data_IF_290160089106
#
_entry.id   IF_290160089106
#
_cell.length_a   1.000
_cell.length_b   1.000
_cell.length_c   1.000
_cell.angle_alpha   90.00
_cell.angle_beta   90.00
_cell.angle_gamma   90.00
#
_symmetry.space_group_name_H-M   'P 1'
#
loop_
_entity.id
_entity.type
_entity.pdbx_description
1 polymer ?
#
# COMPACT_ATOMS: atom_id res chain seq x y z
N UNK A 1 8.16 -2.54 2.33
CA UNK A 1 6.90 -1.93 2.65
C UNK A 1 6.53 -3.15 2.85
N UNK A 2 6.61 -3.45 4.29
CA UNK A 2 6.20 -4.26 5.53
C UNK A 2 5.03 -3.68 6.30
N UNK A 3 4.36 -4.40 6.94
CA UNK A 3 3.79 -3.83 7.96
C UNK A 3 4.71 -2.85 9.40
N UNK A 4 5.58 -3.43 9.48
CA UNK A 4 6.77 -2.84 10.24
C UNK A 4 6.93 -1.52 9.96
N UNK A 5 7.32 -1.59 8.82
CA UNK A 5 7.94 -0.30 8.13
C UNK A 5 6.24 0.48 7.92
N UNK A 6 5.39 0.51 7.62
CA UNK A 6 4.18 0.97 8.17
C UNK A 6 3.86 1.90 9.43
N UNK A 7 4.08 0.64 10.90
CA UNK A 7 4.37 1.28 12.32
C UNK A 7 5.15 2.27 12.50
N UNK A 8 6.74 1.93 11.95
CA UNK A 8 7.52 3.44 11.94
C UNK A 8 7.44 4.35 11.46
N UNK A 9 6.39 4.69 9.93
CA UNK A 9 5.98 5.65 9.24
C UNK A 9 4.66 6.11 9.68
N UNK A 10 4.07 5.43 10.76
CA UNK A 10 3.07 6.04 11.93
C UNK A 10 1.67 5.34 11.18
N UNK A 11 1.84 4.90 9.67
CA UNK A 11 0.68 4.44 9.13
C UNK A 11 -0.23 3.64 9.64
N UNK A 12 -1.75 3.72 9.85
CA UNK A 12 -2.51 2.90 10.69
C UNK A 12 -2.83 1.93 9.42
N UNK A 13 -2.99 2.41 8.07
CA UNK A 13 -3.51 2.07 7.13
C UNK A 13 -2.55 2.47 5.41
N UNK A 14 -2.51 1.66 4.31
CA UNK A 14 -2.39 2.39 3.11
C UNK A 14 -3.84 2.48 2.26
N UNK A 15 -3.11 3.72 1.93
CA UNK A 15 -4.58 4.43 0.41
C UNK A 15 -4.37 3.60 -0.74
N UNK A 16 -3.66 2.90 -1.16
CA UNK A 16 -2.99 2.45 -2.30
C UNK A 16 -2.43 1.16 -1.79
N UNK A 17 -3.04 -0.02 -2.29
CA UNK A 17 -2.18 -1.47 -2.44
C UNK A 17 -1.83 -1.91 -3.90
N UNK A 18 -0.61 -1.92 -3.94
CA UNK A 18 0.00 -2.04 -5.41
C UNK A 18 0.04 -3.50 -5.10
N UNK A 19 -0.52 -4.58 -6.15
CA UNK A 19 -0.53 -5.97 -6.10
C UNK A 19 0.32 -6.46 -7.52
N UNK A 20 1.42 -7.51 -7.62
CA UNK A 20 2.67 -7.42 -9.06
C UNK A 20 2.64 -8.96 -8.70
N UNK A 21 2.90 -9.53 -10.18
CA UNK A 21 3.34 -10.87 -10.35
C UNK A 21 4.92 -10.90 -10.09
N UNK A 22 5.25 -9.26 -10.61
CA UNK A 22 7.10 -9.45 -10.72
C UNK A 22 7.90 -9.12 -9.48
N UNK A 23 9.10 -9.25 -9.36
CA UNK A 23 9.81 -9.01 -8.27
C UNK A 23 9.93 -7.57 -8.09
N UNK A 24 9.74 -6.99 -6.59
CA UNK A 24 9.83 -5.82 -6.52
C UNK A 24 11.45 -5.46 -6.27
N UNK A 25 11.91 -4.82 -7.04
CA UNK A 25 13.17 -3.41 -6.39
C UNK A 25 13.00 -1.90 -6.67
N UNK A 26 13.31 -1.32 -5.98
CA UNK A 26 13.14 0.33 -6.33
C UNK A 26 14.08 0.50 -7.27
N UNK A 27 13.73 0.55 -8.38
CA UNK A 27 14.35 0.71 -9.67
C UNK A 27 14.04 1.55 -10.84
N UNK A 28 14.31 2.61 -11.33
CA UNK A 28 13.54 2.50 -12.11
C UNK A 28 13.03 2.13 -13.42
N UNK A 29 13.60 0.49 -13.80
CA UNK A 29 13.74 -0.46 -14.79
C UNK A 29 12.17 -1.63 -14.07
N UNK A 30 11.79 -1.08 -13.06
CA UNK A 30 10.52 -1.65 -12.78
C UNK A 30 9.49 -0.81 -12.70
N UNK A 31 8.55 -1.12 -13.19
CA UNK A 31 7.25 -0.39 -13.40
C UNK A 31 6.44 0.04 -12.53
N UNK A 32 6.70 -1.16 -11.07
CA UNK A 32 5.81 -0.64 -9.98
C UNK A 32 6.94 0.45 -9.03
N UNK A 33 7.99 0.30 -9.11
CA UNK A 33 8.72 1.49 -8.33
C UNK A 33 8.27 2.56 -8.99
N UNK A 34 8.08 2.69 -10.36
CA UNK A 34 7.88 3.93 -10.86
C UNK A 34 6.39 4.42 -10.33
N UNK A 35 5.38 3.51 -10.84
CA UNK A 35 3.95 3.76 -10.42
C UNK A 35 3.78 4.15 -8.64
N UNK A 36 4.49 3.80 -7.57
CA UNK A 36 4.51 3.80 -6.44
C UNK A 36 5.38 5.15 -6.36
N UNK A 37 6.42 4.85 -6.62
CA UNK A 37 7.12 6.68 -6.37
C UNK A 37 6.21 7.56 -6.91
N UNK A 38 5.93 7.44 -7.57
CA UNK A 38 4.79 8.60 -8.76
C UNK A 38 3.22 8.94 -7.62
N UNK A 39 2.65 8.07 -7.32
CA UNK A 39 1.37 8.08 -5.76
C UNK A 39 1.96 8.54 -5.02
N UNK A 40 3.23 7.88 -4.16
CA UNK A 40 4.27 8.81 -2.60
C UNK A 40 4.19 10.05 -3.68
N UNK A 41 4.91 10.73 -4.40
CA UNK A 41 4.99 12.16 -4.56
C UNK A 41 3.43 12.69 -4.73
N UNK A 42 2.27 12.37 -4.75
CA UNK A 42 1.31 13.16 -4.37
C UNK A 42 0.79 13.25 -3.95
N UNK A 43 1.37 12.47 -2.14
CA UNK A 43 0.91 12.31 -0.74
C UNK A 43 0.33 10.94 0.01
N UNK A 44 -0.39 10.01 -1.12
CA UNK A 44 -0.47 8.69 -1.20
C UNK A 44 0.05 7.84 -0.42
N UNK A 45 -0.18 7.43 0.77
CA UNK A 45 0.69 5.84 1.59
C UNK A 45 0.10 4.91 0.80
N UNK A 46 1.41 4.23 0.04
CA UNK A 46 1.28 3.16 -1.14
C UNK A 46 2.06 1.83 -1.12
N UNK A 47 1.73 1.10 0.19
CA UNK A 47 1.71 -0.06 -0.38
C UNK A 47 2.49 -1.23 -1.75
N UNK A 48 2.70 -2.31 -1.18
CA UNK A 48 3.45 -2.59 -2.64
C UNK A 48 3.41 -4.68 -2.25
N UNK A 49 2.37 -5.06 -2.86
CA UNK A 49 3.03 -6.56 -2.86
C UNK A 49 3.35 -7.48 -3.96
N UNK A 50 4.45 -8.27 -3.94
CA UNK A 50 5.10 -8.05 -4.91
C UNK A 50 5.07 -9.98 -4.78
N UNK A 51 4.95 -10.69 -6.00
CA UNK A 51 5.16 -11.92 -6.10
C UNK A 51 4.11 -12.74 -5.06
N UNK A 52 2.95 -12.16 -4.56
CA UNK A 52 2.30 -13.28 -3.56
C UNK A 52 1.85 -14.72 -4.00
N UNK A 53 2.00 -15.44 -3.04
CA UNK A 53 1.31 -16.82 -3.47
C UNK A 53 -0.30 -16.64 -3.96
N UNK A 54 -0.32 -16.71 -4.62
CA UNK A 54 -1.72 -17.12 -5.51
C UNK A 54 -3.03 -18.09 -4.79
N UNK A 55 -2.08 -18.87 -4.67
CA UNK A 55 -3.10 -20.24 -3.87
C UNK A 55 -3.77 -19.59 -2.74
N UNK A 56 -3.10 -18.57 -1.87
CA UNK A 56 -3.70 -18.19 -0.82
C UNK A 56 -3.90 -16.62 -0.38
N UNK A 57 -4.63 -16.52 0.14
CA UNK A 57 -5.02 -15.13 0.53
C UNK A 57 -4.25 -14.41 1.78
N UNK A 58 -3.48 -15.22 2.31
CA UNK A 58 -2.56 -14.62 3.63
C UNK A 58 -1.11 -13.05 2.83
N UNK A 59 -0.87 -13.98 1.66
CA UNK A 59 0.06 -12.82 1.16
C UNK A 59 -0.97 -11.64 0.61
N UNK A 60 -2.21 -11.56 0.32
CA UNK A 60 -2.49 -10.75 -0.14
C UNK A 60 -3.37 -9.62 1.03
N UNK A 61 -3.49 -10.38 2.20
CA UNK A 61 -4.27 -9.30 3.71
C UNK A 61 -2.96 -8.96 4.37
N UNK A 62 -1.33 -8.98 4.12
CA UNK A 62 -0.03 -8.76 4.78
C UNK A 62 -0.39 -7.59 5.31
N UNK A 63 -0.46 -6.54 4.39
CA UNK A 63 -0.56 -4.88 4.97
C UNK A 63 -2.05 -4.74 5.22
N UNK A 64 -2.99 -5.34 5.30
CA UNK A 64 -3.98 -5.41 6.55
C UNK A 64 -5.29 -4.36 4.85
N UNK A 65 -6.31 -3.76 5.42
CA UNK A 65 -7.01 -2.97 3.94
C UNK A 65 -7.00 -1.94 4.16
N UNK A 66 -6.38 -1.67 2.68
CA UNK A 66 -6.92 -0.12 2.18
C UNK A 66 -7.48 0.83 2.35
N UNK A 67 -7.48 1.69 3.07
CA UNK A 67 -8.61 2.82 3.26
C UNK A 67 -8.15 4.32 2.41
N UNK A 68 -8.67 4.01 0.92
CA UNK A 68 -8.98 5.14 0.15
C UNK A 68 -8.92 6.41 0.55
N UNK A 69 -8.18 7.71 0.33
CA UNK A 69 -8.20 8.60 1.12
C UNK A 69 -9.38 9.72 1.57
N UNK A 70 -10.53 9.69 0.45
CA UNK A 70 -11.42 10.26 1.37
C UNK A 70 -12.21 9.46 2.30
N UNK A 71 -11.82 8.12 2.61
CA UNK A 71 -12.94 6.88 3.66
C UNK A 71 -11.93 7.38 4.75
N UNK A 72 -10.36 7.14 4.53
CA UNK A 72 -9.04 7.80 5.48
C UNK A 72 -9.96 9.15 6.32
N UNK A 73 -9.93 10.05 5.38
CA UNK A 73 -10.45 11.60 6.00
C UNK A 73 -11.63 11.56 6.10
N UNK A 74 -12.82 10.77 5.98
CA UNK A 74 -13.94 10.74 6.87
C UNK A 74 -13.86 10.34 8.32
N UNK A 75 -12.57 9.12 8.23
CA UNK A 75 -12.73 8.48 9.65
C UNK A 75 -11.69 9.31 10.73
N UNK A 76 -10.88 10.10 10.08
CA UNK A 76 -10.23 10.74 10.75
C UNK A 76 -10.86 12.38 11.33
N UNK A 77 -11.99 12.37 10.60
CA UNK A 77 -12.92 13.39 10.96
C UNK A 77 -13.83 13.37 11.98
N UNK A 78 -14.24 11.82 11.72
CA UNK A 78 -15.89 11.20 12.76
C UNK A 78 -16.77 11.26 11.76
N UNK A 79 -16.45 11.13 10.31
CA UNK A 79 -17.88 11.41 9.58
C UNK A 79 -18.14 9.67 8.98
N UNK A 80 -17.81 8.74 9.64
CA UNK A 80 -18.00 7.00 9.57
C UNK A 80 -19.62 7.19 9.97
N UNK A 81 -20.24 7.11 9.55
CA UNK A 81 -22.23 6.86 10.19
C UNK A 81 -22.37 5.23 10.03
#
# INVERSE_FOLDING_TARGET
MSREEMDELGWDSCDIILVTGDAYVDHPSFGMAICGRMLEAQGFRVGIIAQPDWSSKQDFMRLGKAEPVLWRHRREHGLDD
#
